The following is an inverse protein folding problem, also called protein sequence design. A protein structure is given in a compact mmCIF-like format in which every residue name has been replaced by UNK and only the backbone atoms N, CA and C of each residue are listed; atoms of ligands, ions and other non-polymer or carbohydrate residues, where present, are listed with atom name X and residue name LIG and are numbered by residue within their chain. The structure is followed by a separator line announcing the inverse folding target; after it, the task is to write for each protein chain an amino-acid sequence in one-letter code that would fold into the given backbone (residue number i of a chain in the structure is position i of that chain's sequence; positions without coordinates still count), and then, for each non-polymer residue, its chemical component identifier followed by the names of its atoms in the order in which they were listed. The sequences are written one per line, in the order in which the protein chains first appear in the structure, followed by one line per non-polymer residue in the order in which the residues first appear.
data_IF_814345619574
#
_entry.id   IF_814345619574
#
_cell.length_a   1.000
_cell.length_b   1.000
_cell.length_c   1.000
_cell.angle_alpha   90.00
_cell.angle_beta   90.00
_cell.angle_gamma   90.00
#
_symmetry.space_group_name_H-M   'P 1'
#
loop_
_entity.id
_entity.type
_entity.pdbx_description
1 polymer ?
#
# COMPACT_ATOMS: atom_id res chain seq x y z
N UNK A 1 19.30 -22.77 -14.20
CA UNK A 1 19.74 -21.79 -14.88
C UNK A 1 20.20 -20.48 -14.33
N UNK A 2 21.29 -19.88 -14.37
CA UNK A 2 21.87 -18.93 -13.23
C UNK A 2 21.09 -17.70 -13.30
N UNK A 3 21.20 -17.77 -11.62
CA UNK A 3 20.35 -16.31 -11.81
C UNK A 3 21.09 -15.27 -11.91
N UNK A 4 22.34 -15.24 -12.04
CA UNK A 4 23.05 -14.03 -12.28
C UNK A 4 23.44 -13.54 -13.79
N UNK A 5 23.02 -14.54 -14.77
CA UNK A 5 23.01 -13.81 -15.48
C UNK A 5 22.40 -12.81 -16.54
N UNK A 6 21.56 -12.61 -15.63
CA UNK A 6 20.17 -11.41 -16.43
C UNK A 6 20.15 -9.76 -15.17
N UNK A 7 20.73 -10.43 -14.34
CA UNK A 7 20.83 -9.08 -13.32
C UNK A 7 22.67 -8.87 -13.77
N UNK A 8 23.59 -9.70 -13.85
CA UNK A 8 25.04 -9.19 -14.37
C UNK A 8 24.60 -8.52 -15.87
N UNK A 9 23.80 -8.75 -16.20
CA UNK A 9 23.72 -8.06 -17.47
C UNK A 9 23.17 -6.37 -17.62
N UNK A 10 22.18 -6.35 -17.01
CA UNK A 10 21.69 -4.84 -16.17
C UNK A 10 22.76 -4.50 -15.41
N UNK A 11 23.40 -4.81 -14.59
CA UNK A 11 24.46 -3.90 -13.82
C UNK A 11 25.76 -3.49 -14.90
N UNK A 12 26.11 -4.38 -16.05
CA UNK A 12 26.51 -4.32 -17.23
C UNK A 12 26.56 -3.57 -17.85
N UNK A 13 25.15 -3.14 -18.21
CA UNK A 13 24.78 -2.03 -19.36
C UNK A 13 24.77 -0.99 -18.59
N UNK A 14 24.52 -1.04 -17.37
CA UNK A 14 24.75 0.31 -16.87
C UNK A 14 25.89 0.70 -16.96
N UNK A 15 27.20 -0.01 -16.13
CA UNK A 15 28.63 0.33 -15.99
C UNK A 15 28.90 0.58 -17.48
N UNK A 16 28.20 0.31 -18.83
CA UNK A 16 28.70 0.34 -20.27
C UNK A 16 28.09 2.14 -20.49
N UNK A 17 27.01 2.46 -20.07
CA UNK A 17 26.77 3.69 -20.51
C UNK A 17 27.31 4.69 -19.87
N UNK A 18 28.10 5.91 -20.35
CA UNK A 18 28.91 6.36 -20.18
C UNK A 18 28.35 7.86 -19.29
N UNK A 19 27.00 7.89 -19.44
CA UNK A 19 26.18 8.70 -18.92
C UNK A 19 26.56 8.94 -17.54
N UNK A 20 26.07 7.46 -16.99
CA UNK A 20 25.89 7.35 -15.67
C UNK A 20 26.90 7.29 -14.54
N UNK A 21 27.21 8.57 -13.41
CA UNK A 21 28.25 8.14 -12.89
C UNK A 21 27.59 8.62 -11.83
N UNK A 22 27.84 8.02 -10.56
CA UNK A 22 27.54 7.81 -8.68
C UNK A 22 28.14 7.47 -7.34
N UNK A 23 27.22 7.21 -6.61
CA UNK A 23 27.10 6.98 -5.43
C UNK A 23 26.62 5.56 -4.91
N UNK A 24 27.30 5.15 -4.94
CA UNK A 24 26.29 3.37 -4.28
C UNK A 24 26.52 3.25 -2.80
N UNK A 25 25.53 4.01 -1.60
CA UNK A 25 25.82 4.27 -0.69
C UNK A 25 24.57 2.63 0.80
N UNK A 26 25.11 1.75 1.17
CA UNK A 26 24.55 0.81 1.63
C UNK A 26 24.77 0.98 3.38
N UNK A 27 23.57 0.84 4.21
CA UNK A 27 23.42 0.76 5.49
C UNK A 27 23.14 -0.34 5.53
N UNK A 28 23.91 -0.91 6.45
CA UNK A 28 23.06 -2.42 7.70
C UNK A 28 23.33 -3.64 6.35
N UNK A 29 22.14 -4.39 6.23
CA UNK A 29 21.94 -5.60 5.37
C UNK A 29 22.23 -5.55 3.94
N UNK A 30 22.31 -4.51 3.56
CA UNK A 30 21.68 -3.89 1.87
C UNK A 30 23.55 -3.62 1.29
N UNK A 31 24.37 -4.45 1.91
CA UNK A 31 25.42 -4.30 1.22
C UNK A 31 25.72 -5.14 -0.11
N UNK A 32 25.11 -5.02 -0.86
CA UNK A 32 25.17 -6.54 -2.51
C UNK A 32 24.60 -5.61 -3.56
N UNK A 33 24.36 -4.57 -3.55
CA UNK A 33 24.17 -3.95 -5.09
C UNK A 33 25.80 -3.47 -5.54
N UNK A 34 26.19 -2.33 -4.73
CA UNK A 34 27.75 -2.47 -5.24
C UNK A 34 28.38 -3.26 -6.00
N UNK A 35 28.12 -4.36 -5.26
CA UNK A 35 29.16 -5.67 -5.94
C UNK A 35 29.05 -6.26 -6.95
N UNK A 36 27.24 -6.14 -7.12
CA UNK A 36 27.21 -6.51 -8.60
C UNK A 36 27.89 -5.36 -9.77
N UNK A 37 27.37 -4.42 -9.39
CA UNK A 37 28.32 -3.33 -10.24
C UNK A 37 29.81 -4.24 -10.65
N UNK A 38 30.81 -3.96 -9.64
CA UNK A 38 32.05 -4.46 -9.52
C UNK A 38 32.32 -6.02 -10.50
N UNK A 39 31.21 -7.22 -9.81
CA UNK A 39 31.52 -7.91 -10.82
C UNK A 39 31.17 -7.86 -11.98
N UNK A 40 30.19 -7.55 -12.77
CA UNK A 40 30.06 -6.99 -14.26
C UNK A 40 31.07 -6.37 -14.70
N UNK A 41 32.09 -5.63 -13.76
CA UNK A 41 32.67 -4.96 -15.06
C UNK A 41 32.32 -3.90 -15.29
N UNK A 42 33.82 -3.14 -15.17
CA UNK A 42 33.35 -1.30 -16.22
C UNK A 42 33.28 -0.52 -15.41
N UNK A 43 32.62 -0.77 -13.90
CA UNK A 43 32.18 0.34 -12.83
C UNK A 43 33.43 1.43 -12.53
N UNK A 44 34.51 1.24 -12.90
CA UNK A 44 35.21 2.67 -13.08
C UNK A 44 34.80 3.89 -13.90
N UNK A 45 34.09 3.70 -14.68
CA UNK A 45 33.17 4.41 -15.77
C UNK A 45 32.24 4.96 -14.51
N UNK A 46 31.46 4.15 -14.03
CA UNK A 46 30.27 4.32 -13.20
C UNK A 46 29.87 5.17 -11.81
N UNK A 47 30.98 4.17 -11.36
CA UNK A 47 30.63 4.35 -9.75
C UNK A 47 31.78 5.25 -8.92
N UNK A 48 31.41 6.23 -9.17
CA UNK A 48 32.47 7.62 -8.19
C UNK A 48 32.63 7.10 -6.64
N UNK A 49 31.95 6.53 -6.08
CA UNK A 49 32.11 5.84 -4.67
C UNK A 49 31.23 4.98 -4.55
N UNK A 50 31.47 4.06 -3.24
CA UNK A 50 30.67 3.03 -2.32
C UNK A 50 31.08 3.67 -0.75
N UNK A 51 29.81 3.50 0.08
CA UNK A 51 29.86 3.76 1.30
C UNK A 51 29.26 2.78 2.34
N UNK A 52 29.67 2.40 3.18
CA UNK A 52 28.96 1.38 4.04
C UNK A 52 29.15 1.64 5.33
N UNK A 53 28.14 2.01 6.04
CA UNK A 53 28.34 2.15 7.40
C UNK A 53 27.39 0.90 8.24
N UNK A 54 28.06 0.29 9.23
CA UNK A 54 27.68 -0.37 10.21
C UNK A 54 27.12 0.07 11.41
N UNK A 55 28.39 1.17 12.14
CA UNK A 55 27.96 1.79 13.39
C UNK A 55 27.36 2.62 13.55
N UNK A 56 26.39 2.97 14.38
CA UNK A 56 25.58 3.83 14.66
C UNK A 56 25.86 5.01 14.78
N UNK A 57 27.24 5.25 15.02
CA UNK A 57 27.94 7.15 15.50
C UNK A 57 28.39 7.23 14.58
N UNK A 58 29.30 5.96 13.29
CA UNK A 58 29.99 6.44 12.22
C UNK A 58 28.59 7.27 10.92
N UNK A 59 27.52 6.24 11.26
CA UNK A 59 26.48 6.58 10.21
C UNK A 59 25.98 7.87 10.55
N UNK A 60 25.89 8.57 12.33
CA UNK A 60 25.09 9.80 11.93
C UNK A 60 26.04 10.68 12.31
N UNK A 61 27.41 10.89 12.46
CA UNK A 61 28.56 11.67 12.16
C UNK A 61 28.49 11.80 9.99
N UNK A 62 28.08 10.79 9.60
CA UNK A 62 27.72 11.31 7.91
C UNK A 62 26.24 12.01 7.44
N UNK A 63 25.39 11.49 7.86
CA UNK A 63 23.89 11.42 7.64
C UNK A 63 23.32 12.12 8.42
N UNK A 64 23.67 12.79 9.44
CA UNK A 64 22.94 13.05 10.53
C UNK A 64 21.95 12.10 11.44
N UNK A 65 21.68 12.32 12.48
CA UNK A 65 21.04 12.00 13.71
C UNK A 65 19.46 11.31 12.92
N UNK A 66 19.22 10.32 13.83
CA UNK A 66 17.76 9.66 12.76
C UNK A 66 16.92 9.20 14.39
N UNK A 67 16.05 9.04 14.43
CA UNK A 67 14.67 8.25 15.62
C UNK A 67 14.41 7.02 15.36
N UNK A 68 14.53 6.65 13.96
CA UNK A 68 14.99 5.08 13.50
C UNK A 68 15.87 5.25 12.47
N UNK A 69 16.90 3.83 12.63
CA UNK A 69 17.74 3.68 11.72
C UNK A 69 17.30 3.31 9.85
N UNK A 70 16.78 2.48 10.10
CA UNK A 70 15.69 1.88 9.21
C UNK A 70 14.50 2.42 8.73
N UNK A 71 14.55 4.14 7.97
CA UNK A 71 13.72 4.48 8.02
C UNK A 71 13.89 5.52 6.56
N UNK A 72 12.24 5.77 6.20
CA UNK A 72 12.65 6.50 5.28
C UNK A 72 13.18 7.99 5.36
N UNK A 73 13.32 8.10 6.45
CA UNK A 73 14.00 9.67 6.24
C UNK A 73 15.45 9.43 6.64
N UNK A 74 15.76 8.10 6.76
CA UNK A 74 17.44 7.72 6.91
C UNK A 74 17.81 8.07 5.36
N UNK A 75 17.05 7.15 5.21
CA UNK A 75 17.15 7.05 3.06
C UNK A 75 17.41 8.08 2.56
N UNK A 76 16.79 9.24 2.74
CA UNK A 76 16.61 10.58 1.95
C UNK A 76 17.69 11.45 2.60
N UNK A 77 18.43 11.16 3.54
CA UNK A 77 19.35 11.53 4.34
C UNK A 77 20.56 11.60 3.53
N UNK A 78 20.84 10.17 3.52
CA UNK A 78 21.77 9.47 2.27
C UNK A 78 22.04 9.64 0.95
N UNK A 79 20.75 10.25 0.39
CA UNK A 79 20.32 10.19 -1.17
C UNK A 79 20.83 11.86 -1.26
N UNK A 80 20.21 12.29 -0.55
CA UNK A 80 20.77 13.77 -0.72
C UNK A 80 22.21 14.14 -0.30
N UNK A 81 22.58 13.67 0.54
CA UNK A 81 23.77 13.59 1.08
C UNK A 81 25.00 13.43 0.13
N UNK A 82 24.79 12.27 -0.76
CA UNK A 82 25.85 11.63 -1.34
C UNK A 82 25.54 11.64 -3.20
N UNK A 83 24.35 12.13 -3.22
CA UNK A 83 24.29 12.88 -5.01
C UNK A 83 24.56 14.65 -4.83
N UNK A 84 24.32 15.45 -3.65
CA UNK A 84 24.94 16.64 -3.73
C UNK A 84 26.82 16.76 -3.54
N UNK A 85 27.26 15.71 -3.04
CA UNK A 85 28.58 15.02 -2.99
C UNK A 85 29.32 15.51 -4.49
N UNK A 86 28.35 14.24 -5.59
CA UNK A 86 28.47 13.69 -6.41
C UNK A 86 28.69 15.48 -7.61
N UNK A 87 27.92 15.83 -6.96
CA UNK A 87 27.67 17.47 -7.92
C UNK A 87 28.42 18.75 -7.75
N UNK A 88 28.95 18.63 -6.32
CA UNK A 88 30.03 19.60 -5.74
C UNK A 88 31.24 18.82 -5.97
N UNK A 89 31.83 17.97 -6.54
CA UNK A 89 32.89 17.52 -6.29
C UNK A 89 33.17 17.52 -7.94
N UNK A 90 32.37 17.30 -8.53
CA UNK A 90 32.43 16.16 -10.12
C UNK A 90 31.75 16.97 -11.06
N UNK A 91 31.10 18.38 -10.86
CA UNK A 91 30.16 19.32 -11.01
C UNK A 91 31.00 19.76 -12.38
N UNK A 92 32.08 20.42 -12.63
CA UNK A 92 32.78 21.11 -12.84
C UNK A 92 33.57 20.72 -13.70
N UNK A 93 34.23 19.37 -14.00
CA UNK A 93 34.57 18.54 -14.50
C UNK A 93 34.00 17.90 -15.40
N UNK A 94 33.21 16.95 -15.04
CA UNK A 94 32.09 16.17 -15.26
C UNK A 94 30.28 16.68 -15.89
N UNK A 95 30.41 17.04 -15.45
CA UNK A 95 28.63 17.67 -15.45
C UNK A 95 28.08 18.06 -16.61
N UNK A 96 28.89 18.20 -18.05
CA UNK A 96 28.31 18.75 -19.07
C UNK A 96 28.32 16.70 -19.96
N UNK A 97 28.88 16.16 -19.46
CA UNK A 97 28.62 14.99 -20.32
C UNK A 97 27.87 14.17 -19.36
N UNK A 98 28.11 13.74 -18.02
CA UNK A 98 27.62 12.80 -17.39
C UNK A 98 26.26 13.23 -16.03
N UNK A 99 25.04 12.33 -16.51
CA UNK A 99 24.16 12.45 -15.17
C UNK A 99 24.49 11.84 -14.36
N UNK A 100 24.23 12.46 -13.10
CA UNK A 100 24.66 12.10 -11.92
C UNK A 100 23.45 11.47 -11.13
N UNK A 101 24.43 10.47 -10.43
CA UNK A 101 23.43 9.65 -9.23
C UNK A 101 23.67 9.36 -7.97
N UNK A 102 22.53 8.76 -7.13
CA UNK A 102 23.39 8.39 -5.26
C UNK A 102 22.13 7.18 -5.65
N UNK A 103 22.71 6.06 -5.32
CA UNK A 103 21.90 5.20 -4.82
C UNK A 103 22.04 4.59 -3.09
N UNK A 104 21.15 4.74 -2.38
CA UNK A 104 21.08 4.47 -1.18
C UNK A 104 20.11 3.60 -0.40
N UNK A 105 20.55 2.80 0.27
CA UNK A 105 19.74 1.77 0.91
C UNK A 105 20.02 1.51 2.48
N UNK A 106 18.81 1.43 3.51
CA UNK A 106 19.05 1.20 5.15
C UNK A 106 18.51 -0.35 5.30
N UNK A 107 18.91 -0.89 5.57
CA UNK A 107 18.38 -2.37 5.61
C UNK A 107 18.74 -3.23 6.88
N UNK A 108 17.30 -4.27 7.70
CA UNK A 108 17.73 -4.89 8.59
C UNK A 108 17.34 -6.32 7.88
N UNK A 109 17.88 -6.66 7.56
CA UNK A 109 18.10 -8.50 7.71
C UNK A 109 17.87 -9.83 9.01
N UNK A 110 17.72 -10.96 8.63
CA UNK A 110 17.34 -11.74 9.93
C UNK A 110 18.62 -11.60 10.54
N UNK A 111 18.09 -11.27 11.91
CA UNK A 111 19.25 -11.34 12.76
C UNK A 111 19.62 -12.69 13.53
N UNK A 112 20.96 -12.58 14.20
CA UNK A 112 21.51 -14.27 14.52
C UNK A 112 19.97 -14.61 15.81
N UNK A 113 19.96 -14.06 16.22
CA UNK A 113 18.69 -14.51 17.65
C UNK A 113 17.22 -14.88 17.16
N UNK A 114 16.98 -14.41 15.82
CA UNK A 114 15.59 -13.99 15.49
C UNK A 114 14.64 -12.97 15.70
N UNK A 115 13.44 -13.13 14.98
CA UNK A 115 12.32 -12.72 15.55
C UNK A 115 12.34 -11.22 15.09
N UNK A 116 13.24 -10.46 14.37
CA UNK A 116 12.84 -9.44 14.06
C UNK A 116 12.33 -9.12 12.89
N UNK A 117 11.63 -8.45 12.49
CA UNK A 117 11.00 -7.58 11.08
C UNK A 117 11.94 -7.83 9.78
N UNK A 118 12.03 -8.36 9.29
CA UNK A 118 12.82 -8.21 8.11
C UNK A 118 12.88 -6.92 7.01
N UNK A 119 13.41 -5.88 7.02
CA UNK A 119 12.77 -4.96 6.43
C UNK A 119 13.93 -3.82 5.57
N UNK A 120 13.24 -3.35 4.65
CA UNK A 120 14.65 -1.49 4.48
C UNK A 120 13.84 -0.94 3.35
N UNK A 121 14.15 0.21 3.23
CA UNK A 121 14.14 1.59 2.65
C UNK A 121 15.38 1.29 1.28
N UNK A 122 15.51 1.71 0.22
CA UNK A 122 16.03 1.46 -1.29
C UNK A 122 15.12 2.78 -1.79
N UNK A 123 16.33 3.34 -2.48
CA UNK A 123 15.86 4.74 -3.37
C UNK A 123 17.55 5.07 -4.46
N UNK A 124 16.92 5.72 -5.46
CA UNK A 124 18.17 6.36 -6.28
C UNK A 124 17.65 7.57 -6.78
N UNK A 125 18.29 8.73 -6.29
CA UNK A 125 18.24 10.01 -6.88
C UNK A 125 19.33 10.03 -7.77
N UNK A 126 18.84 11.16 -8.99
CA UNK A 126 19.49 10.60 -10.45
C UNK A 126 18.77 11.88 -11.27
N UNK A 127 19.79 12.51 -11.86
CA UNK A 127 19.57 12.89 -13.05
C UNK A 127 19.51 12.36 -14.12
N UNK A 128 18.22 12.66 -15.01
CA UNK A 128 17.97 12.16 -16.48
C UNK A 128 19.00 12.39 -17.72
N UNK A 129 19.35 13.82 -17.60
CA UNK A 129 20.26 14.32 -18.51
C UNK A 129 20.90 15.02 -17.54
N UNK A 130 22.78 15.09 -18.19
CA UNK A 130 23.57 16.00 -17.34
C UNK A 130 22.74 17.39 -17.26
N UNK A 131 23.09 17.84 -15.58
CA UNK A 131 22.55 19.30 -15.36
C UNK A 131 20.95 19.22 -14.78
N UNK A 132 20.05 18.25 -15.16
CA UNK A 132 18.60 18.32 -14.76
C UNK A 132 18.66 17.98 -13.06
N UNK A 133 17.65 18.69 -12.94
CA UNK A 133 16.81 18.59 -11.62
C UNK A 133 16.83 17.43 -11.09
N UNK A 134 16.78 16.69 -10.25
CA UNK A 134 16.91 15.43 -9.64
C UNK A 134 15.85 14.55 -9.92
N UNK A 135 15.03 13.75 -10.08
CA UNK A 135 14.37 12.70 -9.60
C UNK A 135 15.02 11.57 -9.12
N UNK A 136 13.61 11.05 -8.48
CA UNK A 136 14.18 9.79 -7.49
C UNK A 136 13.01 9.13 -7.17
N UNK A 137 13.36 7.89 -7.20
CA UNK A 137 12.94 6.12 -7.21
C UNK A 137 12.76 5.81 -5.59
N UNK A 138 12.04 5.91 -4.66
CA UNK A 138 11.98 5.06 -3.26
C UNK A 138 10.87 4.31 -2.77
N UNK A 139 11.88 3.36 -2.59
CA UNK A 139 10.51 2.17 -2.04
C UNK A 139 11.08 1.39 -1.03
N UNK A 140 10.03 1.27 -0.33
CA UNK A 140 10.13 0.03 0.89
C UNK A 140 10.31 -1.46 0.41
N UNK A 141 10.72 -2.32 0.84
CA UNK A 141 11.24 -3.54 0.15
C UNK A 141 10.77 -4.20 1.90
N UNK A 142 10.36 -5.70 2.10
CA UNK A 142 10.03 -7.01 2.74
C UNK A 142 10.76 -7.66 2.33
N UNK A 143 12.32 -8.47 3.48
CA UNK A 143 12.58 -10.04 3.09
C UNK A 143 11.86 -10.85 3.80
N UNK A 144 11.44 -11.72 2.77
CA UNK A 144 10.45 -12.99 3.41
C UNK A 144 11.51 -14.51 3.21
N UNK A 145 12.68 -14.24 2.84
CA UNK A 145 13.46 -15.72 2.46
C UNK A 145 13.68 -15.86 3.93
N UNK A 146 14.49 -17.30 4.29
CA UNK A 146 14.53 -17.54 5.74
C UNK A 146 15.90 -17.04 6.54
N UNK A 147 16.87 -17.11 5.13
CA UNK A 147 18.39 -16.91 5.48
C UNK A 147 18.97 -15.78 5.05
N UNK A 148 19.94 -15.10 6.28
CA UNK A 148 20.14 -13.56 5.83
C UNK A 148 20.67 -13.39 4.72
N UNK A 149 21.66 -14.47 4.34
CA UNK A 149 22.37 -14.69 2.89
C UNK A 149 21.39 -14.21 1.76
N UNK A 150 20.48 -15.18 2.03
CA UNK A 150 19.25 -15.18 0.95
C UNK A 150 18.66 -13.80 0.34
N UNK A 151 18.40 -13.28 1.87
CA UNK A 151 17.67 -11.87 1.87
C UNK A 151 18.79 -10.27 1.37
N UNK A 152 19.88 -11.10 1.70
CA UNK A 152 21.29 -10.03 1.29
C UNK A 152 21.30 -10.25 -0.46
N UNK A 153 21.48 -11.62 -0.86
CA UNK A 153 21.23 -11.68 -2.74
C UNK A 153 20.19 -10.94 -2.72
N UNK A 154 18.88 -11.44 -2.78
CA UNK A 154 17.63 -10.68 -3.40
C UNK A 154 17.59 -9.20 -2.87
N UNK A 155 18.26 -8.40 -2.04
CA UNK A 155 18.34 -6.62 -2.05
C UNK A 155 19.13 -6.63 -3.12
N UNK A 156 20.08 -7.46 -3.37
CA UNK A 156 21.26 -6.92 -4.47
C UNK A 156 20.95 -6.85 -5.62
N UNK A 157 19.92 -7.83 -5.89
CA UNK A 157 19.27 -8.00 -7.23
C UNK A 157 17.83 -6.89 -7.23
N UNK A 158 17.58 -6.53 -6.17
CA UNK A 158 16.41 -5.11 -6.31
C UNK A 158 16.91 -4.09 -6.73
N UNK A 159 18.46 -3.93 -6.05
CA UNK A 159 18.90 -2.84 -6.14
C UNK A 159 19.40 -2.66 -7.47
N UNK A 160 19.79 -3.34 -8.05
CA UNK A 160 20.26 -3.66 -9.55
C UNK A 160 18.98 -3.44 -10.29
N UNK A 161 18.30 -4.09 -9.94
CA UNK A 161 16.71 -3.78 -11.08
C UNK A 161 16.58 -2.31 -10.74
N UNK A 162 16.35 -1.72 -9.36
CA UNK A 162 16.33 -0.42 -9.43
C UNK A 162 16.73 0.51 -10.23
N UNK A 163 18.27 0.54 -10.07
CA UNK A 163 19.05 1.60 -10.63
C UNK A 163 18.83 1.30 -12.63
N UNK A 164 18.47 -0.12 -12.97
CA UNK A 164 18.47 0.01 -14.22
C UNK A 164 16.94 0.68 -14.96
N UNK A 165 16.32 0.27 -13.99
CA UNK A 165 14.96 0.93 -14.18
C UNK A 165 14.70 2.36 -14.28
N UNK A 166 15.22 2.54 -12.85
CA UNK A 166 15.28 4.21 -13.27
C UNK A 166 16.34 4.76 -14.33
N UNK A 167 17.40 4.35 -14.59
CA UNK A 167 17.84 4.61 -16.00
C UNK A 167 17.82 4.50 -17.67
N UNK A 168 17.10 3.48 -17.51
CA UNK A 168 16.43 2.91 -18.53
C UNK A 168 14.76 3.55 -19.08
N UNK A 169 13.90 3.28 -17.78
CA UNK A 169 12.52 2.78 -17.92
C UNK A 169 12.13 4.02 -17.42
N UNK A 170 12.34 5.21 -16.71
CA UNK A 170 11.51 6.01 -15.92
C UNK A 170 10.57 6.73 -16.68
N UNK A 171 10.71 6.86 -18.00
CA UNK A 171 9.73 7.69 -19.00
C UNK A 171 8.07 6.58 -18.79
N UNK A 172 8.42 5.72 -18.40
CA UNK A 172 7.54 4.45 -18.41
C UNK A 172 7.34 4.00 -17.38
N UNK A 173 6.76 4.69 -15.88
CA UNK A 173 6.41 4.40 -14.90
C UNK A 173 5.92 3.06 -14.47
N UNK A 174 5.34 2.61 -15.09
CA UNK A 174 4.25 0.86 -14.43
C UNK A 174 5.63 -0.02 -15.23
N UNK A 175 5.84 0.27 -16.40
CA UNK A 175 7.43 -0.71 -16.96
C UNK A 175 8.46 -1.31 -15.95
N UNK A 176 9.14 0.43 -14.84
CA UNK A 176 9.52 0.43 -14.14
C UNK A 176 9.23 -0.70 -12.92
N UNK A 177 8.36 -0.48 -12.33
CA UNK A 177 7.80 -1.22 -11.44
C UNK A 177 7.48 -2.41 -11.59
N UNK A 178 7.27 -2.85 -12.21
CA UNK A 178 7.24 -4.15 -12.68
C UNK A 178 8.35 -5.19 -12.94
N UNK A 179 9.26 -4.05 -13.52
CA UNK A 179 10.75 -4.60 -13.64
C UNK A 179 11.77 -4.79 -11.90
N UNK A 180 11.29 -4.44 -11.05
CA UNK A 180 11.83 -4.06 -9.69
C UNK A 180 12.03 -5.73 -9.43
N UNK A 181 11.09 -6.39 -9.78
CA UNK A 181 11.35 -8.02 -9.20
C UNK A 181 12.02 -8.81 -10.75
N UNK A 182 12.54 -8.27 -11.45
CA UNK A 182 13.29 -8.90 -12.76
C UNK A 182 13.93 -10.38 -12.12
N UNK A 183 13.68 -11.27 -11.97
CA UNK A 183 14.69 -12.46 -11.80
C UNK A 183 14.26 -12.77 -10.35
N UNK A 184 13.17 -12.43 -9.53
CA UNK A 184 12.97 -12.63 -8.47
C UNK A 184 11.42 -12.85 -8.30
N UNK A 185 10.91 -13.61 -7.58
CA UNK A 185 9.53 -14.11 -7.35
C UNK A 185 9.05 -13.35 -5.90
N UNK A 186 7.68 -13.01 -5.77
CA UNK A 186 6.99 -12.24 -4.59
C UNK A 186 7.40 -13.21 -2.97
N UNK A 187 7.91 -14.56 -3.40
CA UNK A 187 8.10 -14.92 -1.99
C UNK A 187 9.32 -14.99 -1.13
N UNK A 188 10.21 -14.00 -1.88
CA UNK A 188 11.47 -14.19 -1.77
C UNK A 188 11.93 -11.99 -1.25
N UNK A 189 10.58 -11.38 -2.11
CA UNK A 189 10.80 -10.02 -1.62
C UNK A 189 9.44 -9.71 -2.30
N UNK A 190 8.99 -8.81 -1.22
CA UNK A 190 7.61 -7.94 -1.42
C UNK A 190 7.96 -6.72 -1.26
N UNK A 191 7.79 -5.83 -2.16
CA UNK A 191 7.78 -4.20 -2.19
C UNK A 191 6.21 -3.61 -2.20
N UNK A 192 5.76 -3.15 -1.04
CA UNK A 192 4.74 -2.95 -0.11
C UNK A 192 4.47 -1.12 -0.42
N UNK A 193 5.79 -0.37 -0.82
CA UNK A 193 6.02 0.98 -1.19
C UNK A 193 6.77 1.20 -2.39
N UNK A 194 5.78 2.51 -3.40
CA UNK A 194 7.00 2.86 -4.17
C UNK A 194 6.33 4.53 -4.01
N UNK A 195 7.46 5.07 -4.02
CA UNK A 195 7.13 6.50 -4.38
C UNK A 195 8.13 7.28 -5.69
N UNK A 196 7.71 7.87 -6.48
CA UNK A 196 8.45 8.83 -7.79
C UNK A 196 8.32 10.42 -7.53
N UNK A 197 9.08 10.86 -7.73
CA UNK A 197 9.12 11.92 -7.57
C UNK A 197 10.38 12.81 -8.75
N UNK A 198 10.11 14.23 -8.14
CA UNK A 198 10.71 15.17 -8.98
C UNK A 198 10.81 15.32 -10.47
N UNK A 199 11.41 16.10 -11.59
CA UNK A 199 11.36 16.97 -12.90
C UNK A 199 10.57 15.38 -13.49
N UNK A 200 11.15 13.79 -14.12
CA UNK A 200 10.42 13.16 -14.69
C UNK A 200 9.22 12.45 -14.12
N UNK A 201 8.82 12.88 -13.06
CA UNK A 201 7.61 11.87 -12.33
C UNK A 201 6.59 13.04 -12.23
N UNK A 202 6.80 14.51 -12.76
CA UNK A 202 5.88 15.41 -12.65
C UNK A 202 4.64 14.99 -12.68
N UNK A 203 4.24 14.28 -13.77
CA UNK A 203 2.53 14.19 -14.34
C UNK A 203 2.26 12.45 -13.44
N UNK A 204 3.15 12.14 -12.76
CA UNK A 204 2.86 10.43 -12.40
C UNK A 204 2.13 10.77 -11.13
N UNK A 205 0.96 9.97 -10.46
CA UNK A 205 -0.09 10.16 -9.67
C UNK A 205 0.84 8.63 -9.01
N UNK A 206 1.19 8.77 -8.02
CA UNK A 206 1.76 7.82 -6.61
C UNK A 206 0.44 6.71 -6.76
N UNK A 207 -0.58 7.19 -6.35
CA UNK A 207 -1.63 6.03 -6.15
C UNK A 207 -1.95 4.96 -7.15
N UNK A 208 -1.25 5.35 -8.49
CA UNK A 208 -1.64 4.05 -9.76
C UNK A 208 -0.47 3.41 -9.59
N UNK A 209 0.93 3.73 -9.13
CA UNK A 209 2.20 2.82 -8.97
C UNK A 209 1.87 2.51 -7.52
N UNK A 210 0.82 2.54 -6.55
CA UNK A 210 0.52 2.12 -5.29
C UNK A 210 -0.60 0.78 -5.83
N UNK A 211 -1.49 1.10 -7.01
CA UNK A 211 -2.50 0.49 -7.57
C UNK A 211 -1.25 -0.58 -8.38
N UNK A 212 -0.98 -0.36 -8.53
CA UNK A 212 0.08 -1.36 -9.53
C UNK A 212 0.93 -2.26 -8.96
N UNK A 213 1.82 -2.27 -7.22
CA UNK A 213 2.33 -2.97 -6.84
C UNK A 213 0.85 -4.03 -6.12
N UNK A 214 -0.06 -3.55 -6.10
CA UNK A 214 -1.50 -4.55 -5.72
C UNK A 214 -1.57 -5.52 -6.73
N UNK A 215 -1.61 -4.92 -8.71
CA UNK A 215 -2.16 -5.38 -9.90
C UNK A 215 -1.39 -6.63 -10.24
N UNK A 216 -0.17 -6.79 -10.28
CA UNK A 216 1.16 -6.80 -10.37
C UNK A 216 1.51 -8.15 -9.29
N UNK A 217 1.23 -8.23 -8.16
CA UNK A 217 1.17 -9.29 -7.19
C UNK A 217 2.58 -8.84 -6.32
N UNK A 218 3.06 -7.62 -6.99
CA UNK A 218 4.60 -7.40 -6.45
C UNK A 218 4.20 -6.96 -4.43
N UNK A 219 2.66 -6.15 -4.16
CA UNK A 219 2.81 -6.62 -2.63
C UNK A 219 1.02 -7.14 -2.83
N UNK A 220 0.39 -7.60 -1.45
CA UNK A 220 -0.84 -7.65 -1.40
C UNK A 220 -1.74 -6.72 -1.27
N UNK A 221 -0.54 -5.38 -0.60
CA UNK A 221 -1.64 -4.48 -0.62
C UNK A 221 -0.75 -3.07 -0.11
N UNK A 222 -1.25 -2.01 -0.68
CA UNK A 222 -0.85 -0.63 -1.02
C UNK A 222 -1.63 0.17 0.03
N UNK A 223 -1.04 1.52 0.80
CA UNK A 223 -1.76 2.17 0.92
C UNK A 223 -1.43 3.77 0.55
N UNK A 224 -2.61 4.74 1.26
CA UNK A 224 -2.25 5.94 0.99
C UNK A 224 -3.45 6.85 1.49
N UNK A 225 -3.25 8.29 2.20
CA UNK A 225 -3.90 8.88 2.82
C UNK A 225 -5.12 9.92 1.76
N UNK A 226 -5.75 10.68 3.19
CA UNK A 226 -6.33 11.89 2.17
C UNK A 226 -5.64 12.68 1.12
N UNK A 227 -4.59 13.11 1.61
CA UNK A 227 -3.57 14.21 1.29
C UNK A 227 -2.88 13.56 0.24
N UNK A 228 -3.28 12.38 -0.47
CA UNK A 228 -2.86 11.77 -1.44
C UNK A 228 -1.43 11.52 -1.81
N UNK A 229 -0.74 10.91 -0.71
CA UNK A 229 0.68 10.51 -0.53
C UNK A 229 0.30 9.42 0.19
N UNK A 230 1.58 8.43 -0.41
CA UNK A 230 1.59 6.78 -0.53
C UNK A 230 2.35 6.51 0.80
N UNK A 231 1.46 5.69 2.00
CA UNK A 231 2.04 5.39 2.99
C UNK A 231 2.53 4.36 3.07
N UNK A 232 3.86 3.73 4.13
CA UNK A 232 3.99 2.47 4.67
C UNK A 232 3.47 1.96 5.44
N UNK A 233 2.69 0.49 4.88
CA UNK A 233 1.78 -0.05 5.77
C UNK A 233 2.23 -0.46 7.30
N UNK A 234 3.16 -0.94 7.59
CA UNK A 234 3.64 -0.99 8.96
C UNK A 234 3.75 0.26 9.92
N UNK A 235 4.69 1.16 9.54
CA UNK A 235 4.50 2.46 9.93
C UNK A 235 3.39 3.28 10.52
N UNK A 236 2.05 3.14 9.57
CA UNK A 236 1.13 3.83 9.57
C UNK A 236 0.33 3.00 10.84
N UNK A 237 0.09 2.03 10.47
CA UNK A 237 -0.71 1.13 11.46
C UNK A 237 -0.51 0.57 12.49
N UNK A 238 1.17 0.79 13.08
CA UNK A 238 1.87 0.82 14.12
C UNK A 238 0.99 0.99 15.03
N UNK A 239 0.89 0.15 16.33
CA UNK A 239 0.38 0.74 17.39
C UNK A 239 -1.03 1.45 17.95
N UNK A 240 -1.55 1.63 16.24
CA UNK A 240 -2.96 2.13 16.34
C UNK A 240 -4.38 0.88 16.87
N UNK A 241 -5.19 1.45 17.43
CA UNK A 241 -6.49 0.33 16.78
C UNK A 241 -6.99 1.00 15.36
N UNK A 242 -7.43 -0.09 14.78
CA UNK A 242 -7.94 -0.21 13.56
C UNK A 242 -9.50 -0.18 13.09
N UNK A 243 -10.40 0.62 12.56
CA UNK A 243 -11.98 0.28 12.36
C UNK A 243 -11.39 0.98 10.70
N UNK A 244 -11.57 -0.87 10.06
CA UNK A 244 -11.57 -1.01 8.56
C UNK A 244 -13.34 -1.24 7.86
N UNK A 245 -13.34 -0.43 6.66
CA UNK A 245 -15.00 -0.71 6.17
C UNK A 245 -14.34 -1.04 4.77
N UNK A 246 -14.74 -2.45 4.58
CA UNK A 246 -14.72 -2.55 2.70
C UNK A 246 -15.46 -1.95 2.16
N UNK A 247 -15.60 -1.68 0.65
CA UNK A 247 -16.45 -1.38 0.29
C UNK A 247 -15.95 -1.49 -1.34
N UNK A 248 -16.67 -0.94 -2.48
CA UNK A 248 -16.67 -0.39 -3.72
C UNK A 248 -16.66 0.89 -3.58
N UNK A 249 -17.26 1.94 -3.01
CA UNK A 249 -16.55 3.41 -2.77
C UNK A 249 -17.16 3.89 -4.22
N UNK A 250 -18.35 3.65 -4.97
CA UNK A 250 -18.39 4.02 -6.34
C UNK A 250 -20.02 4.82 -6.65
N UNK A 251 -20.31 5.97 -6.45
CA UNK A 251 -19.41 6.62 -5.35
C UNK A 251 -19.60 6.17 -3.81
N UNK A 252 -18.32 6.69 -2.59
CA UNK A 252 -18.91 6.68 -1.33
C UNK A 252 -20.37 7.57 -0.93
N UNK A 253 -21.17 6.81 -0.23
CA UNK A 253 -22.62 7.70 0.23
C UNK A 253 -22.43 8.13 1.30
N UNK A 254 -23.60 8.54 1.87
CA UNK A 254 -23.92 8.78 3.38
C UNK A 254 -24.28 7.71 4.14
N UNK A 255 -24.55 6.72 3.72
CA UNK A 255 -24.94 5.25 4.32
C UNK A 255 -23.21 5.00 4.77
N UNK A 256 -21.78 4.76 4.07
CA UNK A 256 -20.63 4.36 4.50
C UNK A 256 -20.22 5.56 5.53
N UNK A 257 -20.90 6.63 5.72
CA UNK A 257 -19.94 7.75 6.43
C UNK A 257 -20.72 7.41 7.75
N UNK A 258 -21.86 7.35 8.11
CA UNK A 258 -22.78 7.19 9.07
C UNK A 258 -22.57 5.89 9.47
N UNK A 259 -21.89 5.02 8.69
CA UNK A 259 -22.18 3.64 9.30
C UNK A 259 -20.64 3.47 10.22
N UNK A 260 -19.01 3.83 9.15
CA UNK A 260 -18.11 4.37 9.89
C UNK A 260 -18.08 5.28 11.05
N UNK A 261 -18.76 6.16 11.38
CA UNK A 261 -19.15 7.47 12.72
C UNK A 261 -19.78 6.09 13.72
N UNK A 262 -20.70 5.57 13.48
CA UNK A 262 -21.31 4.66 14.44
C UNK A 262 -20.51 3.37 15.05
N UNK A 263 -19.28 3.22 13.91
CA UNK A 263 -18.54 1.76 14.36
C UNK A 263 -17.85 2.55 15.19
N UNK A 264 -17.04 3.59 14.86
CA UNK A 264 -16.23 4.42 15.76
C UNK A 264 -16.86 4.91 17.28
N UNK A 265 -17.43 5.21 17.00
CA UNK A 265 -18.77 5.54 18.22
C UNK A 265 -18.64 4.35 19.50
N UNK A 266 -18.79 3.44 18.60
CA UNK A 266 -18.73 1.94 19.63
C UNK A 266 -17.91 1.42 20.12
N UNK A 267 -16.44 1.29 18.91
CA UNK A 267 -15.57 1.10 19.04
C UNK A 267 -14.36 1.68 20.08
N UNK A 268 -14.59 3.21 20.41
CA UNK A 268 -13.81 3.94 21.04
C UNK A 268 -14.14 3.70 22.53
N UNK A 269 -15.56 2.76 22.71
CA UNK A 269 -16.15 2.53 24.28
C UNK A 269 -15.44 0.77 24.51
N UNK A 270 -14.54 0.48 23.97
CA UNK A 270 -13.90 -0.85 24.05
C UNK A 270 -12.59 -0.59 24.44
N UNK A 271 -12.48 -0.89 26.22
CA UNK A 271 -11.45 -0.26 27.28
C UNK A 271 -10.32 -0.73 26.55
N UNK A 272 -9.65 -1.76 25.61
CA UNK A 272 -8.71 -2.17 24.77
C UNK A 272 -8.32 -1.23 23.70
N UNK A 273 -9.26 -0.24 23.31
CA UNK A 273 -9.01 0.72 22.13
C UNK A 273 -8.14 1.88 23.18
N UNK A 274 -9.20 2.21 24.11
CA UNK A 274 -8.72 3.47 25.17
C UNK A 274 -6.91 3.76 25.36
N UNK A 275 -6.45 5.70 25.06
CA UNK A 275 -5.79 5.73 25.03
C UNK A 275 -4.98 5.43 23.71
N UNK A 276 -4.96 4.68 22.75
CA UNK A 276 -4.43 4.23 21.43
C UNK A 276 -5.07 5.47 20.31
N UNK A 277 -4.41 5.60 19.05
CA UNK A 277 -4.91 6.74 17.97
C UNK A 277 -6.01 5.47 17.60
N UNK A 278 -7.09 5.99 16.83
CA UNK A 278 -7.88 4.94 15.83
C UNK A 278 -7.71 5.68 14.39
N UNK A 279 -6.98 4.42 13.88
CA UNK A 279 -7.17 4.81 12.25
C UNK A 279 -8.31 4.50 11.35
N UNK A 280 -9.35 5.29 10.90
CA UNK A 280 -10.40 4.36 9.78
C UNK A 280 -9.71 4.61 8.53
N UNK A 281 -9.70 3.48 8.12
CA UNK A 281 -9.59 3.26 6.68
C UNK A 281 -10.82 2.70 5.78
N UNK A 282 -10.55 2.54 4.73
CA UNK A 282 -11.34 2.06 3.68
C UNK A 282 -10.74 1.21 2.79
N UNK A 283 -11.29 0.00 2.81
CA UNK A 283 -10.75 -0.89 1.59
C UNK A 283 -11.14 -1.07 -0.07
N UNK A 284 -10.53 -1.17 -0.53
CA UNK A 284 -10.59 -0.85 -1.82
C UNK A 284 -10.25 -2.23 -2.71
N UNK A 285 -10.96 -3.38 -2.86
CA UNK A 285 -10.17 -4.95 -3.43
C UNK A 285 -10.11 -5.01 -4.47
N UNK A 286 -9.22 -5.27 -5.20
CA UNK A 286 -8.74 -5.46 -6.44
C UNK A 286 -9.97 -6.64 -7.08
N UNK A 287 -11.29 -7.09 -6.63
CA UNK A 287 -11.90 -7.65 -7.00
C UNK A 287 -13.79 -6.10 -7.26
N UNK A 288 -13.58 -5.29 -5.94
CA UNK A 288 -14.13 -4.39 -6.24
C UNK A 288 -13.88 -3.30 -7.45
N UNK A 289 -12.76 -3.12 -8.01
CA UNK A 289 -11.88 -2.45 -8.73
C UNK A 289 -12.13 -2.83 -10.25
N UNK A 290 -11.93 -4.20 -10.06
CA UNK A 290 -12.39 -4.82 -11.79
C UNK A 290 -13.98 -5.01 -12.27
N UNK A 291 -14.69 -4.99 -10.72
CA UNK A 291 -15.77 -4.03 -11.52
C UNK A 291 -16.94 -5.36 -12.79
N UNK A 292 -16.45 -6.91 -12.47
CA UNK A 292 -16.45 -8.32 -13.62
C UNK A 292 -16.27 -7.70 -14.82
N UNK A 293 -14.82 -6.95 -15.00
CA UNK A 293 -13.58 -6.75 -16.22
C UNK A 293 -12.42 -7.26 -15.80
N UNK A 294 -11.97 -7.88 -16.53
CA UNK A 294 -10.44 -8.23 -16.61
C UNK A 294 -9.03 -6.89 -16.18
N UNK A 295 -9.94 -5.74 -16.60
CA UNK A 295 -8.99 -4.81 -16.50
C UNK A 295 -9.64 -3.28 -15.47
N UNK A 296 -8.64 -3.17 -14.61
CA UNK A 296 -9.08 -2.07 -13.41
C UNK A 296 -8.88 -0.72 -14.91
N UNK A 297 -10.09 -0.14 -14.73
CA UNK A 297 -10.22 1.21 -15.18
C UNK A 297 -9.61 2.24 -14.30
N UNK A 298 -8.34 2.97 -14.85
CA UNK A 298 -7.77 3.47 -13.70
C UNK A 298 -8.24 5.23 -13.54
N UNK A 299 -9.32 5.49 -14.29
CA UNK A 299 -10.05 6.80 -14.22
C UNK A 299 -11.22 6.94 -13.38
N UNK A 300 -11.46 5.44 -12.88
CA UNK A 300 -12.86 5.15 -12.49
C UNK A 300 -11.84 5.25 -10.73
N UNK A 301 -10.70 4.47 -10.32
CA UNK A 301 -10.13 4.18 -9.60
C UNK A 301 -9.91 5.29 -9.12
N UNK A 302 -9.04 6.48 -9.73
CA UNK A 302 -8.65 7.58 -9.41
C UNK A 302 -10.09 8.53 -8.95
N UNK A 303 -10.81 8.84 -9.82
CA UNK A 303 -12.37 9.12 -8.96
C UNK A 303 -12.54 8.78 -7.70
N UNK A 304 -13.02 7.56 -7.38
CA UNK A 304 -12.97 6.77 -6.33
C UNK A 304 -11.94 7.28 -5.21
N UNK A 305 -10.64 7.24 -5.49
CA UNK A 305 -9.90 7.76 -4.77
C UNK A 305 -9.84 8.95 -4.13
N UNK A 306 -9.70 9.78 -5.05
CA UNK A 306 -10.18 11.50 -4.61
C UNK A 306 -11.34 11.59 -4.29
N UNK A 307 -12.68 10.88 -4.47
CA UNK A 307 -13.82 11.46 -3.40
C UNK A 307 -13.58 10.67 -1.59
N UNK A 308 -13.12 9.56 -1.81
CA UNK A 308 -12.53 8.72 -0.09
C UNK A 308 -11.77 10.17 -0.26
N UNK A 309 -10.80 10.70 -0.31
CA UNK A 309 -10.00 11.73 0.25
C UNK A 309 -10.90 12.93 0.43
N UNK A 310 -12.06 13.46 -0.63
CA UNK A 310 -12.90 14.24 -0.45
C UNK A 310 -13.24 14.28 1.12
N UNK A 311 -13.82 13.07 1.88
CA UNK A 311 -14.02 12.48 3.35
C UNK A 311 -12.89 12.26 4.29
N UNK A 312 -11.80 12.65 3.86
CA UNK A 312 -10.70 12.75 4.99
C UNK A 312 -10.50 11.12 5.08
N UNK A 313 -10.79 10.10 4.13
CA UNK A 313 -10.63 8.48 4.45
C UNK A 313 -9.11 7.92 3.99
N UNK A 314 -8.13 7.40 4.46
CA UNK A 314 -7.01 6.65 4.51
C UNK A 314 -7.47 5.53 3.71
N UNK A 315 -7.10 5.22 2.25
CA UNK A 315 -7.34 4.05 1.68
C UNK A 315 -5.99 3.08 1.38
N UNK A 316 -6.56 1.62 1.86
CA UNK A 316 -5.80 0.76 1.61
C UNK A 316 -6.88 -0.33 0.60
N UNK A 317 -5.73 -0.03 -0.83
CA UNK A 317 -6.00 -1.31 -1.96
C UNK A 317 -5.23 -2.59 -1.48
N UNK A 318 -6.45 -4.05 -1.96
CA UNK A 318 -5.61 -5.21 -1.36
C UNK A 318 -5.98 -6.03 -2.35
N UNK A 319 -5.32 -7.56 -2.35
CA UNK A 319 -5.52 -8.56 -2.91
C UNK A 319 -6.77 -9.45 -2.32
N UNK A 320 -7.16 -8.70 -0.89
CA UNK A 320 -7.37 -9.60 0.38
C UNK A 320 -8.92 -10.07 -0.06
N UNK A 321 -9.39 -10.95 -1.18
CA UNK A 321 -10.78 -10.99 -1.21
C UNK A 321 -11.07 -11.80 0.12
N UNK A 322 -10.55 -12.30 0.57
CA UNK A 322 -11.51 -13.17 2.08
C UNK A 322 -11.25 -12.25 3.37
N UNK A 323 -11.87 -12.08 3.89
CA UNK A 323 -12.01 -10.95 4.86
C UNK A 323 -10.98 -11.94 6.38
N UNK A 324 -10.40 -12.89 6.10
CA UNK A 324 -9.82 -13.59 7.19
C UNK A 324 -8.04 -13.35 6.77
N UNK A 325 -8.14 -12.92 5.44
CA UNK A 325 -6.71 -12.66 4.73
C UNK A 325 -6.32 -11.04 5.36
N UNK A 326 -7.28 -10.15 4.86
CA UNK A 326 -6.95 -8.67 5.48
C UNK A 326 -6.76 -8.71 7.03
N UNK A 327 -7.94 -9.48 7.74
CA UNK A 327 -7.93 -9.80 9.11
C UNK A 327 -6.27 -9.84 9.51
N UNK A 328 -5.46 -10.88 9.07
CA UNK A 328 -3.75 -11.50 9.23
C UNK A 328 -2.86 -10.70 8.88
N UNK A 329 -3.01 -9.68 8.01
CA UNK A 329 -2.43 -8.67 7.21
C UNK A 329 -2.31 -7.74 8.63
N UNK A 330 -3.43 -7.31 8.51
CA UNK A 330 -3.45 -6.13 9.96
C UNK A 330 -2.96 -6.19 10.99
N UNK A 331 -3.44 -7.29 11.35
CA UNK A 331 -2.73 -8.05 12.61
C UNK A 331 -1.48 -8.47 12.85
N UNK A 332 -0.88 -8.42 11.84
CA UNK A 332 0.78 -8.40 11.74
C UNK A 332 1.64 -7.32 11.88
N UNK A 333 0.82 -6.35 11.74
CA UNK A 333 1.40 -4.52 11.46
C UNK A 333 0.73 -4.12 13.02
N UNK A 334 -0.20 -4.23 14.07
CA UNK A 334 -0.49 -3.36 14.90
C UNK A 334 -0.95 -4.68 16.16
N UNK A 335 -0.66 -4.36 17.23
CA UNK A 335 -1.26 -4.94 18.37
C UNK A 335 -2.56 -4.13 19.18
N UNK A 336 -2.82 -3.29 18.40
CA UNK A 336 -4.14 -2.73 18.57
C UNK A 336 -5.46 -3.33 18.25
N UNK A 337 -6.43 -3.27 18.69
CA UNK A 337 -7.55 -3.84 18.24
C UNK A 337 -7.77 -3.67 17.13
N UNK A 338 -8.31 -4.51 16.15
CA UNK A 338 -9.04 -4.17 14.88
C UNK A 338 -10.78 -4.83 14.90
N UNK A 339 -11.21 -3.88 14.42
CA UNK A 339 -12.94 -3.77 13.94
C UNK A 339 -12.68 -3.83 12.37
N UNK A 340 -13.85 -4.64 11.97
CA UNK A 340 -14.32 -4.66 10.19
C UNK A 340 -15.51 -4.12 10.39
N UNK A 341 -15.90 -3.04 9.49
CA UNK A 341 -17.50 -2.47 9.37
C UNK A 341 -17.81 -2.75 8.38
N UNK A 342 -19.11 -3.04 8.43
CA UNK A 342 -19.91 -3.78 7.42
C UNK A 342 -21.56 -3.95 7.35
N UNK A 343 -22.04 -3.92 6.54
CA UNK A 343 -23.62 -4.12 6.27
C UNK A 343 -23.86 -5.61 6.74
N UNK A 344 -25.21 -5.85 7.46
CA UNK A 344 -25.74 -6.91 7.80
C UNK A 344 -25.52 -7.87 6.51
N UNK A 345 -25.56 -7.12 5.27
CA UNK A 345 -26.03 -8.62 3.77
C UNK A 345 -24.52 -9.18 3.89
N UNK A 346 -23.31 -8.65 3.96
CA UNK A 346 -21.97 -9.12 4.04
C UNK A 346 -21.89 -9.84 5.12
N UNK A 347 -22.51 -9.55 6.05
CA UNK A 347 -22.36 -10.51 7.38
C UNK A 347 -23.01 -12.06 6.82
N UNK A 348 -24.30 -11.82 6.45
CA UNK A 348 -24.89 -13.02 5.65
C UNK A 348 -24.11 -13.78 4.95
N UNK A 349 -23.35 -13.07 3.93
CA UNK A 349 -22.84 -13.68 3.04
C UNK A 349 -20.99 -14.30 3.79
N UNK A 350 -20.93 -13.50 4.94
CA UNK A 350 -20.04 -14.68 5.35
C UNK A 350 -20.52 -15.78 5.52
N UNK A 351 -21.71 -15.93 5.97
CA UNK A 351 -22.30 -17.57 6.12
C UNK A 351 -22.85 -18.50 5.14
N UNK A 352 -22.19 -18.08 3.53
CA UNK A 352 -22.42 -19.22 2.68
C UNK A 352 -20.90 -19.53 2.35
N UNK A 353 -21.15 -20.80 2.72
CA UNK A 353 -20.30 -22.36 2.66
C UNK A 353 -19.08 -22.04 1.17
N UNK A 354 -19.75 -21.78 0.33
CA UNK A 354 -19.30 -22.09 -1.07
C UNK A 354 -18.03 -20.67 -0.62
N UNK A 355 -17.98 -19.66 -0.30
CA UNK A 355 -16.93 -18.53 -0.14
C UNK A 355 -15.47 -19.01 0.56
N UNK A 356 -15.68 -20.24 1.53
CA UNK A 356 -14.79 -20.91 2.15
C UNK A 356 -14.26 -22.24 1.76
N UNK A 357 -15.00 -22.38 0.31
CA UNK A 357 -14.28 -23.63 -0.10
C UNK A 357 -12.97 -24.25 -0.63
N UNK A 358 -11.81 -22.80 -0.32
CA UNK A 358 -10.65 -22.87 -0.79
C UNK A 358 -9.96 -23.38 0.70
N UNK A 359 -10.53 -23.20 2.02
CA UNK A 359 -9.72 -23.47 3.49
C UNK A 359 -10.56 -25.34 3.43
N UNK A 360 -9.30 -25.88 3.89
CA UNK A 360 -9.46 -27.08 4.46
C UNK A 360 -10.36 -27.76 5.56
N UNK A 361 -10.54 -26.61 6.35
CA UNK A 361 -11.60 -26.61 7.89
C UNK A 361 -12.58 -25.60 7.20
N UNK A 362 -13.45 -24.97 6.07
CA UNK A 362 -13.77 -24.60 5.80
C UNK A 362 -14.55 -23.11 6.54
N UNK A 363 -16.06 -23.05 6.64
CA UNK A 363 -16.30 -21.68 7.39
C UNK A 363 -15.94 -21.81 9.13
N UNK A 364 -15.66 -22.72 9.14
CA UNK A 364 -14.85 -22.87 10.80
C UNK A 364 -13.50 -22.38 10.69
N UNK A 365 -12.43 -22.60 9.75
CA UNK A 365 -11.58 -22.03 9.65
C UNK A 365 -11.42 -20.52 9.48
N UNK A 366 -12.02 -20.29 8.38
CA UNK A 366 -12.15 -18.76 7.73
C UNK A 366 -12.67 -18.00 9.36
N UNK A 367 -13.99 -18.22 10.09
CA UNK A 367 -14.54 -17.76 11.37
C UNK A 367 -12.98 -17.65 12.68
N UNK A 368 -12.45 -18.75 12.52
CA UNK A 368 -11.70 -19.12 13.59
C UNK A 368 -10.09 -18.23 13.29
N UNK A 369 -9.72 -17.85 11.76
CA UNK A 369 -8.63 -16.76 10.93
C UNK A 369 -9.30 -15.37 11.36
N UNK A 370 -10.62 -15.29 11.19
CA UNK A 370 -11.15 -13.67 11.19
C UNK A 370 -11.42 -13.41 12.38
N UNK A 371 -11.65 -14.12 13.71
CA UNK A 371 -12.31 -13.58 14.61
C UNK A 371 -10.69 -13.87 16.01
N UNK A 372 -9.87 -14.19 14.89
CA UNK A 372 -8.41 -13.99 15.95
C UNK A 372 -8.16 -12.72 16.58
N UNK A 373 -7.45 -12.61 17.63
CA UNK A 373 -7.00 -11.77 18.66
C UNK A 373 -7.97 -10.78 18.89
N UNK A 374 -9.27 -11.66 19.00
CA UNK A 374 -10.30 -10.88 19.45
C UNK A 374 -11.20 -9.52 18.50
N UNK A 375 -11.12 -9.75 17.51
CA UNK A 375 -11.34 -8.93 16.06
C UNK A 375 -13.02 -8.91 16.22
N UNK A 376 -13.60 -7.63 16.05
CA UNK A 376 -14.75 -7.59 15.99
C UNK A 376 -15.27 -7.71 14.68
N UNK A 377 -16.57 -7.64 14.46
CA UNK A 377 -17.71 -6.82 12.81
C UNK A 377 -18.30 -5.89 13.62
N UNK A 378 -18.34 -5.02 13.51
CA UNK A 378 -19.70 -3.74 13.48
C UNK A 378 -20.43 -3.88 12.30
N UNK A 379 -21.64 -4.14 12.53
CA UNK A 379 -22.74 -4.44 12.09
C UNK A 379 -23.95 -3.23 12.21
N UNK A 380 -23.78 -2.98 10.47
CA UNK A 380 -24.64 -2.43 10.33
C UNK A 380 -26.00 -2.53 9.68
N UNK A 381 -27.19 -2.26 10.45
CA UNK A 381 -28.71 -2.33 9.94
C UNK A 381 -29.32 -2.50 8.65
N UNK A 382 -29.69 -3.77 8.03
CA UNK A 382 -30.49 -3.57 6.56
C UNK A 382 -32.04 -3.40 6.91
N UNK A 383 -33.03 -2.54 5.68
CA UNK A 383 -34.17 -2.59 5.28
C UNK A 383 -34.25 -3.47 4.96
N UNK A 384 -35.18 -4.76 4.80
CA UNK A 384 -35.90 -5.80 4.02
C UNK A 384 -36.89 -5.80 4.62
N UNK A 385 -37.54 -5.72 3.20
CA UNK A 385 -39.35 -5.80 3.14
C UNK A 385 -39.87 -4.39 3.87
N UNK A 386 -39.10 -3.58 3.98
CA UNK A 386 -39.80 -2.82 4.78
C UNK A 386 -39.83 -2.63 6.35
N UNK A 387 -39.07 -3.79 6.80
CA UNK A 387 -38.90 -4.19 8.13
C UNK A 387 -37.11 -3.86 8.36
N UNK A 388 -36.77 -3.53 9.13
CA UNK A 388 -35.38 -3.28 9.61
C UNK A 388 -34.85 -4.74 10.52
N UNK A 389 -33.83 -5.03 9.94
CA UNK A 389 -33.11 -6.63 10.01
C UNK A 389 -31.67 -6.55 11.27
N UNK A 390 -31.41 -6.31 11.64
CA UNK A 390 -30.16 -6.09 12.80
C UNK A 390 -30.17 -7.53 12.99
N UNK A 391 -28.46 -7.61 13.79
CA UNK A 391 -27.80 -8.87 14.41
C UNK A 391 -28.53 -9.53 15.03
N UNK A 392 -29.41 -9.19 15.88
CA UNK A 392 -30.21 -10.07 17.00
C UNK A 392 -31.31 -10.60 16.36
N UNK A 393 -31.92 -10.17 14.92
CA UNK A 393 -32.96 -10.63 14.29
C UNK A 393 -33.10 -11.37 13.20
N UNK A 394 -31.34 -11.12 12.56
CA UNK A 394 -31.47 -12.07 11.32
C UNK A 394 -31.28 -13.84 12.00
N UNK A 395 -31.54 -14.28 10.05
CA UNK A 395 -31.49 -15.41 10.25
C UNK A 395 -30.52 -16.52 9.13
N UNK A 396 -29.61 -17.14 9.17
CA UNK A 396 -28.88 -17.38 8.53
C UNK A 396 -29.41 -18.82 8.24
N UNK A 397 -28.88 -19.54 7.35
CA UNK A 397 -29.29 -20.82 6.64
C UNK A 397 -29.24 -21.88 7.97
N UNK A 398 -30.51 -22.76 8.26
CA UNK A 398 -30.68 -23.72 9.28
C UNK A 398 -29.66 -24.50 9.98
N UNK A 399 -28.66 -25.19 8.81
CA UNK A 399 -27.31 -25.41 9.36
C UNK A 399 -26.34 -24.72 10.34
N UNK A 400 -26.70 -23.47 9.88
CA UNK A 400 -25.35 -22.80 10.24
C UNK A 400 -25.90 -21.59 11.43
N UNK A 401 -27.02 -21.34 11.75
CA UNK A 401 -27.91 -20.99 12.69
C UNK A 401 -27.29 -21.01 14.33
N UNK A 402 -26.45 -22.38 14.47
CA UNK A 402 -25.99 -22.95 15.64
C UNK A 402 -24.51 -21.93 15.51
N UNK A 403 -23.54 -22.31 14.39
CA UNK A 403 -22.64 -21.41 14.87
C UNK A 403 -22.66 -19.64 14.71
N UNK A 404 -23.32 -19.34 14.08
CA UNK A 404 -24.18 -17.62 14.13
C UNK A 404 -24.56 -17.52 15.85
N UNK A 405 -25.27 -18.18 16.32
CA UNK A 405 -25.80 -17.97 17.95
C UNK A 405 -24.43 -18.07 19.08
N UNK A 406 -23.82 -19.25 18.28
CA UNK A 406 -22.12 -18.95 19.71
C UNK A 406 -21.38 -17.95 18.95
N UNK A 407 -21.12 -17.43 17.92
CA UNK A 407 -20.43 -16.05 17.53
C UNK A 407 -20.77 -14.64 18.16
N UNK A 408 -21.96 -15.00 17.75
CA UNK A 408 -22.82 -13.61 18.19
C UNK A 408 -22.99 -13.86 19.76
N UNK A 409 -23.34 -14.67 20.91
CA UNK A 409 -23.62 -14.93 22.16
C UNK A 409 -21.93 -14.22 22.63
N UNK A 410 -20.50 -15.05 21.52
CA UNK A 410 -19.39 -14.39 21.82
C UNK A 410 -19.27 -13.42 22.25
N UNK A 411 -19.91 -12.10 21.39
CA UNK A 411 -19.98 -10.48 21.59
C UNK A 411 -18.56 -10.56 20.16
N UNK A 412 -18.29 -11.46 19.06
CA UNK A 412 -18.00 -11.15 17.76
C UNK A 412 -18.41 -10.34 16.91
N UNK A 413 -19.99 -10.34 16.80
CA UNK A 413 -20.92 -9.16 16.17
C UNK A 413 -21.20 -8.12 16.61
N UNK A 414 -21.20 -6.66 16.88
CA UNK A 414 -21.32 -5.74 17.20
C UNK A 414 -22.70 -5.08 16.53
N UNK A 415 -23.14 -4.95 16.70
CA UNK A 415 -24.41 -4.52 16.08
C UNK A 415 -24.44 -2.88 16.62
N UNK A 416 -24.92 -2.14 15.11
CA UNK A 416 -24.83 -0.58 15.30
C UNK A 416 -26.18 0.02 15.30
N UNK A 417 -26.65 0.14 16.47
CA UNK A 417 -27.82 0.81 16.84
C UNK A 417 -28.23 2.26 16.76
N UNK A 418 -26.94 3.46 16.55
CA UNK A 418 -26.53 4.62 15.97
C UNK A 418 -26.70 5.01 14.96
N UNK A 419 -27.88 4.48 13.70
CA UNK A 419 -28.00 4.74 12.54
C UNK A 419 -29.28 5.73 12.07
N UNK A 420 -28.47 6.33 10.89
CA UNK A 420 -29.95 7.03 10.29
C UNK A 420 -31.01 6.03 9.52
N UNK A 421 -32.30 5.85 9.66
CA UNK A 421 -32.86 4.96 9.00
C UNK A 421 -33.43 5.83 7.89
N UNK A 422 -33.31 6.74 7.17
CA UNK A 422 -33.35 7.31 5.45
C UNK A 422 -31.97 7.32 5.06
N UNK A 423 -31.05 6.68 5.52
CA UNK A 423 -30.24 6.19 4.94
C UNK A 423 -30.10 4.54 4.74
N UNK A 424 -30.85 3.98 5.13
CA UNK A 424 -30.65 2.42 5.07
C UNK A 424 -31.11 1.84 3.53
N UNK A 425 -32.24 2.77 3.08
CA UNK A 425 -32.62 2.19 1.14
C UNK A 425 -31.11 2.76 0.45
N UNK A 426 -30.83 3.66 0.51
CA UNK A 426 -29.97 4.36 -0.32
C UNK A 426 -28.94 3.46 -0.87
N UNK A 427 -28.46 2.67 -2.23
CA UNK A 427 -27.83 1.94 -2.35
C UNK A 427 -26.44 2.57 -3.60
N UNK A 428 -25.40 2.67 -3.47
CA UNK A 428 -24.49 3.39 -4.52
C UNK A 428 -24.43 2.90 -5.66
N UNK A 429 -25.07 1.70 -5.79
CA UNK A 429 -25.14 1.68 -7.39
C UNK A 429 -26.56 2.38 -8.30
N UNK A 430 -27.27 2.50 -7.37
CA UNK A 430 -28.61 3.79 -7.70
C UNK A 430 -28.41 5.12 -7.54
N UNK A 431 -27.38 5.69 -6.62
CA UNK A 431 -26.56 6.82 -7.10
C UNK A 431 -26.03 7.12 -8.30
N UNK A 432 -25.31 5.86 -8.69
CA UNK A 432 -23.95 5.44 -9.77
C UNK A 432 -24.70 5.61 -10.93
N UNK A 433 -25.94 5.15 -11.33
CA UNK A 433 -27.54 5.14 -12.05
C UNK A 433 -27.90 6.82 -12.45
N UNK A 434 -27.84 7.29 -11.01
CA UNK A 434 -28.14 9.14 -11.35
C UNK A 434 -27.37 9.65 -11.98
N UNK A 435 -26.52 9.69 -11.42
CA UNK A 435 -25.10 10.86 -11.93
C UNK A 435 -25.15 11.28 -13.20
N UNK A 436 -25.32 10.24 -14.27
CA UNK A 436 -25.24 10.85 -15.25
C UNK A 436 -26.23 11.26 -16.36
N UNK A 437 -27.26 11.63 -15.43
CA UNK A 437 -28.61 11.83 -15.79
C UNK A 437 -28.98 13.52 -15.33
N UNK A 438 -30.44 13.77 -15.53
CA UNK A 438 -30.58 15.49 -15.29
C UNK A 438 -31.50 15.16 -13.59
N UNK A 439 -31.15 14.08 -12.75
CA UNK A 439 -31.40 13.83 -11.68
C UNK A 439 -30.97 13.95 -10.69
N UNK A 440 -31.02 15.13 -10.30
CA UNK A 440 -30.21 15.83 -8.78
C UNK A 440 -30.43 15.29 -7.24
N UNK A 441 -31.40 14.44 -7.54
CA UNK A 441 -31.64 13.63 -6.29
C UNK A 441 -30.26 12.73 -5.52
N UNK A 442 -29.46 12.34 -6.55
CA UNK A 442 -28.49 11.36 -5.60
C UNK A 442 -27.17 12.54 -5.05
N UNK A 443 -27.32 13.92 -4.90
CA UNK A 443 -26.83 14.65 -4.42
C UNK A 443 -27.17 14.86 -2.42
N UNK A 444 -27.89 14.37 -2.15
CA UNK A 444 -28.35 13.83 -0.76
C UNK A 444 -28.07 12.69 -0.60
N UNK A 445 -27.91 12.00 -1.02
CA UNK A 445 -27.32 10.37 -1.01
C UNK A 445 -25.82 10.47 -0.39
N UNK A 446 -25.17 10.85 -1.07
CA UNK A 446 -23.72 11.57 -0.56
C UNK A 446 -23.07 12.41 0.11
N UNK A 447 -22.15 12.51 0.74
CA UNK A 447 -21.31 13.19 1.53
C UNK A 447 -21.50 14.69 0.82
N UNK A 448 -21.53 16.48 1.52
CA UNK A 448 -21.66 17.13 0.67
C UNK A 448 -20.20 17.44 -0.56
N UNK A 449 -18.87 16.99 0.27
CA UNK A 449 -17.79 16.78 -0.87
C UNK A 449 -17.63 16.32 -1.60
N UNK A 450 -18.46 15.01 -1.33
CA UNK A 450 -18.35 13.83 -3.07
C UNK A 450 -19.27 14.99 -4.07
N UNK A 451 -20.34 15.32 -3.20
CA UNK A 451 -21.54 16.08 -4.36
C UNK A 451 -20.43 17.09 -5.43
N UNK A 452 -19.59 17.96 -4.56
CA UNK A 452 -18.99 18.98 -4.76
C UNK A 452 -18.07 18.12 -6.18
N UNK A 453 -17.22 17.32 -5.90
CA UNK A 453 -15.91 16.77 -6.21
C UNK A 453 -16.68 15.94 -7.53
N UNK A 454 -17.63 15.11 -7.79
CA UNK A 454 -17.88 14.81 -8.74
C UNK A 454 -18.82 16.11 -9.66
N UNK A 455 -19.41 16.62 -9.08
CA UNK A 455 -19.68 18.30 -10.09
C UNK A 455 -18.22 19.02 -11.02
N UNK A 456 -17.65 19.05 -9.94
CA UNK A 456 -16.10 19.83 -10.42
C UNK A 456 -15.23 18.37 -11.30
N UNK A 457 -15.27 17.40 -11.33
CA UNK A 457 -14.42 16.61 -12.12
C UNK A 457 -14.89 15.76 -12.99
N UNK A 458 -16.58 16.22 -12.93
CA UNK A 458 -17.08 15.51 -13.65
C UNK A 458 -16.74 13.71 -14.16
N UNK A 459 -17.04 13.51 -12.67
CA UNK A 459 -16.69 11.70 -12.15
C UNK A 459 -17.89 11.33 -12.36
N UNK A 460 -18.12 9.87 -12.62
CA UNK A 460 -19.13 8.88 -13.12
C UNK A 460 -19.97 9.44 -14.30
N UNK A 461 -19.17 10.37 -15.63
CA UNK A 461 -20.44 10.66 -16.74
C UNK A 461 -21.20 12.00 -16.07
N UNK A 462 -21.02 12.84 -14.76
CA UNK A 462 -21.47 13.71 -15.30
C UNK A 462 -21.50 14.94 -16.07
N UNK A 463 -22.59 15.55 -16.61
CA UNK A 463 -22.62 16.28 -17.81
C UNK A 463 -22.48 17.75 -17.24
N UNK A 464 -20.93 18.35 -17.03
CA UNK A 464 -20.87 19.67 -16.77
C UNK A 464 -21.42 20.65 -17.72
N UNK A 465 -22.34 22.01 -16.82
CA UNK A 465 -22.76 23.02 -17.70
C UNK A 465 -21.66 23.39 -18.33
N UNK A 466 -22.21 23.66 -20.05
CA UNK A 466 -21.02 24.22 -20.50
C UNK A 466 -19.76 25.29 -20.25
#
# INVERSE_FOLDING_TARGET
MDAGADTLQKALQVNLDPRWYGTIAEIGAGQEVARWFFRAGGAAGTVAKTMSAYDMAVSDAVYGKSDRYVSKGRLQAMLDHEFQLNVDRLGDDRGDDTAFFAFADTVVARSYRGGNECHGWMGVKFQSHPRDEPSQVVVHVRMLDDEAALQQEALGVVGVNLLHAAFFQHHQPEVLVESLLDRLTTGRIEIDLIELTGIEFRTVDNRLMALKLVQTGLSGAAMFGPDRKVLQPSEVLRKKAILVERGSFRPPTVVNIDMLEAARARFETDPAVAGREILLLTELTMANLRAGSDVVDRRDFLARADLLAACGMTVLISDYLAYHRLAAYLAWRTDGRIGMVMGLPSLIDLFDETTHADLPGGILESFGRLLKNDLKLFVYPMLRDGEITTVDTVTVGEELQPLYDYLSRRGSFVGLDDYEPDYLPILSRDVLRRIPTDDESWTSMVPPEVSEVIRKRGFFGYQRAR
#
